data_IF_693991193049
#
_entry.id   IF_693991193049
#
_cell.length_a   1.000
_cell.length_b   1.000
_cell.length_c   1.000
_cell.angle_alpha   90.00
_cell.angle_beta   90.00
_cell.angle_gamma   90.00
#
_symmetry.space_group_name_H-M   'P 1'
#
loop_
_entity.id
_entity.type
_entity.pdbx_description
1 polymer ?
#
# COMPACT_ATOMS: atom_id res chain seq x y z
N UNK A 1 4.15 -67.58 4.91
CA UNK A 1 3.73 -66.28 3.76
C UNK A 1 4.98 -65.64 4.27
N UNK A 2 6.07 -65.22 2.98
CA UNK A 2 7.06 -64.53 3.34
C UNK A 2 6.67 -63.06 2.78
N UNK A 3 7.05 -62.31 3.95
CA UNK A 3 7.26 -60.74 3.77
C UNK A 3 8.81 -60.85 3.38
N UNK A 4 8.53 -60.32 2.07
CA UNK A 4 10.00 -59.53 1.37
C UNK A 4 10.05 -58.43 1.96
N UNK A 5 11.09 -58.14 2.22
CA UNK A 5 12.05 -57.23 3.50
C UNK A 5 12.11 -56.21 1.93
N UNK A 6 12.20 -54.80 2.43
CA UNK A 6 12.52 -54.14 1.77
C UNK A 6 14.05 -53.36 1.58
N UNK A 7 14.66 -53.62 0.90
CA UNK A 7 16.48 -53.32 0.68
C UNK A 7 16.63 -51.86 1.40
N UNK A 8 17.46 -51.69 2.29
CA UNK A 8 18.16 -50.36 3.02
C UNK A 8 18.26 -49.46 1.48
N UNK A 9 18.89 -49.69 0.75
CA UNK A 9 19.20 -49.16 -0.43
C UNK A 9 18.16 -48.66 -1.44
N UNK A 10 17.15 -49.75 -1.46
CA UNK A 10 15.78 -48.90 -2.33
C UNK A 10 15.07 -47.90 -1.96
N UNK A 11 14.86 -47.67 -0.50
CA UNK A 11 14.09 -46.78 0.59
C UNK A 11 15.25 -45.72 0.31
N UNK A 12 16.81 -45.52 0.21
CA UNK A 12 17.88 -44.48 0.26
C UNK A 12 17.82 -43.77 -1.10
N UNK A 13 17.71 -44.45 -2.39
CA UNK A 13 17.72 -44.09 -3.77
C UNK A 13 16.44 -43.43 -3.90
N UNK A 14 15.49 -43.80 -3.22
CA UNK A 14 13.85 -43.21 -3.58
C UNK A 14 13.82 -41.84 -2.88
N UNK A 15 14.14 -42.01 -1.67
CA UNK A 15 14.38 -40.43 -0.90
C UNK A 15 15.00 -39.88 -1.39
N UNK A 16 16.75 -39.98 -2.23
CA UNK A 16 16.87 -39.30 -2.65
C UNK A 16 16.79 -38.60 -3.71
N UNK A 17 15.77 -39.34 -4.83
CA UNK A 17 15.03 -38.62 -5.82
C UNK A 17 13.99 -37.83 -5.58
N UNK A 18 13.42 -38.24 -4.58
CA UNK A 18 12.46 -37.14 -4.12
C UNK A 18 13.40 -35.80 -3.43
N UNK A 19 13.62 -35.47 -2.87
CA UNK A 19 14.87 -34.46 -1.92
C UNK A 19 15.34 -34.05 -3.42
N UNK A 20 15.63 -34.53 -4.30
CA UNK A 20 16.08 -33.35 -5.35
C UNK A 20 15.21 -32.98 -6.32
N UNK A 21 14.14 -33.88 -6.53
CA UNK A 21 13.45 -33.16 -7.59
C UNK A 21 11.99 -31.94 -6.50
N UNK A 22 12.32 -32.36 -5.30
CA UNK A 22 11.79 -31.28 -4.31
C UNK A 22 12.46 -29.80 -4.33
N UNK A 23 13.78 -30.08 -4.40
CA UNK A 23 15.13 -29.05 -3.86
C UNK A 23 14.96 -28.03 -5.79
N UNK A 24 14.38 -28.75 -6.57
CA UNK A 24 14.04 -27.81 -7.57
C UNK A 24 13.24 -27.06 -7.98
N UNK A 25 11.75 -27.92 -7.38
CA UNK A 25 10.34 -27.59 -7.32
C UNK A 25 10.09 -26.68 -6.53
N UNK A 26 10.84 -26.56 -5.28
CA UNK A 26 10.01 -26.09 -4.18
C UNK A 26 10.49 -23.81 -4.34
N UNK A 27 11.94 -23.72 -5.14
CA UNK A 27 11.96 -22.14 -5.55
C UNK A 27 11.15 -21.40 -6.76
N UNK A 28 10.79 -22.80 -7.65
CA UNK A 28 9.77 -22.31 -8.93
C UNK A 28 8.56 -21.93 -8.13
N UNK A 29 7.97 -22.91 -7.36
CA UNK A 29 6.57 -23.14 -6.48
C UNK A 29 6.33 -21.81 -5.76
N UNK A 30 7.60 -21.29 -4.97
CA UNK A 30 7.30 -19.71 -4.10
C UNK A 30 6.89 -18.63 -5.13
N UNK A 31 8.55 -18.45 -6.11
CA UNK A 31 8.07 -17.21 -7.11
C UNK A 31 6.57 -17.62 -7.66
N UNK A 32 6.47 -18.46 -8.11
CA UNK A 32 4.73 -18.69 -9.00
C UNK A 32 3.52 -17.78 -7.82
N UNK A 33 3.87 -18.46 -6.75
CA UNK A 33 2.76 -18.21 -5.87
C UNK A 33 3.38 -16.58 -5.12
N UNK A 34 4.02 -16.15 -5.32
CA UNK A 34 4.47 -14.97 -5.18
C UNK A 34 3.49 -13.52 -6.15
N UNK A 35 3.84 -14.27 -7.44
CA UNK A 35 3.44 -13.73 -8.62
C UNK A 35 1.80 -13.70 -8.39
N UNK A 36 1.03 -14.92 -7.92
CA UNK A 36 0.10 -15.19 -8.13
C UNK A 36 -1.02 -14.33 -6.52
N UNK A 37 0.12 -14.04 -5.75
CA UNK A 37 -0.38 -13.05 -4.65
C UNK A 37 -0.42 -11.43 -5.26
N UNK A 38 0.28 -10.92 -6.36
CA UNK A 38 0.31 -9.82 -6.72
C UNK A 38 -0.53 -9.84 -7.87
N UNK A 39 -0.51 -10.53 -9.00
CA UNK A 39 -1.82 -11.00 -9.56
C UNK A 39 -3.40 -10.45 -8.56
N UNK A 40 -3.55 -10.96 -7.13
CA UNK A 40 -4.55 -10.93 -6.66
C UNK A 40 -4.63 -9.06 -5.87
N UNK A 41 -3.48 -8.93 -5.63
CA UNK A 41 -3.60 -7.36 -5.16
C UNK A 41 -4.02 -6.96 -6.62
N UNK A 42 -3.14 -6.61 -7.62
CA UNK A 42 -3.42 -6.10 -8.47
C UNK A 42 -5.32 -5.75 -9.28
N UNK A 43 -5.89 -7.05 -8.80
CA UNK A 43 -7.62 -7.18 -9.35
C UNK A 43 -8.43 -6.31 -8.04
N UNK A 44 -7.62 -6.25 -6.72
CA UNK A 44 -8.31 -5.40 -5.54
C UNK A 44 -7.75 -4.17 -6.08
N UNK A 45 -7.04 -3.82 -6.15
CA UNK A 45 -6.54 -2.38 -6.18
C UNK A 45 -7.72 -1.98 -7.57
N UNK A 46 -7.78 -2.82 -8.74
CA UNK A 46 -9.09 -2.40 -10.03
C UNK A 46 -10.41 -2.24 -8.88
N UNK A 47 -10.85 -3.18 -8.04
CA UNK A 47 -12.05 -3.14 -7.62
C UNK A 47 -11.98 -2.36 -6.45
N UNK A 48 -10.91 -1.26 -6.45
CA UNK A 48 -11.00 -0.36 -5.48
C UNK A 48 -11.06 0.68 -6.35
N UNK A 49 -10.53 0.71 -7.21
CA UNK A 49 -10.82 1.78 -8.48
C UNK A 49 -12.02 2.10 -8.87
N UNK A 50 -12.96 1.19 -9.45
CA UNK A 50 -13.98 0.65 -9.62
C UNK A 50 -15.08 1.64 -8.33
N UNK A 51 -14.53 1.19 -7.08
CA UNK A 51 -15.66 1.91 -5.85
C UNK A 51 -15.18 3.54 -5.82
N UNK A 52 -14.30 4.12 -6.32
CA UNK A 52 -13.80 5.46 -5.90
C UNK A 52 -14.63 6.33 -7.02
N UNK A 53 -14.62 5.38 -8.30
CA UNK A 53 -15.19 6.17 -9.36
C UNK A 53 -17.14 6.36 -9.39
N UNK A 54 -17.53 4.88 -8.77
CA UNK A 54 -18.97 5.10 -8.03
C UNK A 54 -19.13 6.04 -7.08
N UNK A 55 -18.38 6.31 -5.87
CA UNK A 55 -18.39 7.10 -4.88
C UNK A 55 -18.52 8.59 -5.96
N UNK A 56 -17.24 8.89 -6.52
CA UNK A 56 -17.53 10.45 -7.53
C UNK A 56 -18.68 10.40 -8.32
N UNK A 57 -19.08 9.97 -8.99
CA UNK A 57 -19.94 9.72 -9.67
C UNK A 57 -21.57 9.81 -8.89
N UNK A 58 -21.36 9.63 -7.38
CA UNK A 58 -22.98 10.02 -6.66
C UNK A 58 -22.08 11.25 -5.55
N UNK A 59 -20.83 11.69 -5.63
CA UNK A 59 -20.91 13.16 -4.99
C UNK A 59 -19.76 14.17 -5.77
N UNK A 60 -19.48 13.67 -6.92
CA UNK A 60 -19.17 14.63 -7.57
C UNK A 60 -17.80 15.06 -7.19
N UNK A 61 -17.07 14.38 -6.10
CA UNK A 61 -15.60 14.29 -6.00
C UNK A 61 -14.88 12.81 -5.48
N UNK A 62 -13.79 12.85 -5.93
CA UNK A 62 -12.90 11.50 -5.02
C UNK A 62 -13.46 11.81 -3.71
N UNK A 63 -13.24 10.65 -2.70
CA UNK A 63 -13.24 10.58 -1.28
C UNK A 63 -12.24 11.27 -0.09
N UNK A 64 -12.45 11.61 0.97
CA UNK A 64 -11.37 12.58 1.34
C UNK A 64 -10.71 11.39 2.14
N UNK A 65 -9.37 11.86 1.89
CA UNK A 65 -8.29 10.50 2.56
C UNK A 65 -8.15 10.52 3.97
N UNK A 66 -8.47 11.68 4.40
CA UNK A 66 -9.34 11.72 6.38
C UNK A 66 -10.46 13.08 6.18
N UNK A 67 -11.55 12.83 6.72
CA UNK A 67 -12.58 13.31 6.74
C UNK A 67 -12.35 14.23 8.42
N UNK A 68 -12.98 13.51 9.41
CA UNK A 68 -13.01 13.76 10.92
C UNK A 68 -12.48 13.10 11.73
N UNK A 69 -11.94 13.36 12.32
CA UNK A 69 -11.52 13.05 13.88
C UNK A 69 -12.33 12.27 14.78
N UNK A 70 -13.41 12.63 15.03
CA UNK A 70 -14.90 12.32 15.71
C UNK A 70 -15.65 13.25 15.47
N UNK A 71 -17.42 12.44 15.71
CA UNK A 71 -17.40 11.14 16.39
C UNK A 71 -17.22 9.99 15.35
N UNK A 72 -16.92 9.05 15.81
CA UNK A 72 -16.76 7.82 15.13
C UNK A 72 -17.42 7.60 13.89
N UNK A 73 -17.00 6.70 12.48
CA UNK A 73 -18.20 6.63 12.06
C UNK A 73 -19.07 5.52 12.19
N UNK A 74 -19.79 4.73 11.43
CA UNK A 74 -21.00 4.18 11.81
C UNK A 74 -20.22 2.76 12.23
N UNK A 75 -20.35 1.64 12.82
CA UNK A 75 -19.06 0.30 13.16
C UNK A 75 -17.96 0.54 13.98
N UNK A 76 -17.42 2.11 14.02
CA UNK A 76 -16.61 2.90 14.88
C UNK A 76 -15.14 2.20 14.04
N UNK A 77 -13.96 3.12 14.47
CA UNK A 77 -12.64 2.95 13.88
C UNK A 77 -12.03 2.19 13.08
N UNK A 78 -11.84 1.83 11.70
CA UNK A 78 -10.99 0.62 11.16
C UNK A 78 -9.81 0.80 11.66
N UNK A 79 -9.24 1.52 12.41
CA UNK A 79 -7.79 1.82 12.94
C UNK A 79 -7.49 1.44 14.49
N UNK A 80 -6.52 1.12 14.88
CA UNK A 80 -6.20 1.06 16.56
C UNK A 80 -5.81 2.28 17.05
N UNK A 81 -6.99 3.00 17.87
CA UNK A 81 -6.98 4.19 18.26
C UNK A 81 -5.91 4.62 18.94
N UNK A 82 -5.32 3.35 19.85
CA UNK A 82 -4.26 3.47 20.26
C UNK A 82 -2.26 3.66 19.78
N UNK A 83 -2.46 3.52 18.33
CA UNK A 83 -1.42 3.46 17.53
C UNK A 83 -1.42 4.61 16.51
N UNK A 84 -3.15 4.65 16.23
CA UNK A 84 -3.11 5.42 14.83
C UNK A 84 -4.17 6.61 15.14
N UNK A 85 -4.21 7.78 14.30
CA UNK A 85 -5.01 8.74 14.63
C UNK A 85 -6.62 8.11 14.40
N UNK A 86 -7.52 8.02 15.19
CA UNK A 86 -8.35 8.11 15.12
C UNK A 86 -9.16 8.84 14.17
N UNK A 87 -10.16 8.56 13.24
CA UNK A 87 -10.73 9.35 12.45
C UNK A 87 -11.43 8.80 11.19
N UNK A 88 -11.91 9.43 10.17
CA UNK A 88 -13.09 9.06 9.13
C UNK A 88 -11.88 8.92 8.10
N UNK A 89 -11.21 7.39 7.30
CA UNK A 89 -10.43 7.21 6.40
C UNK A 89 -11.14 7.11 5.22
N UNK A 90 -10.42 7.65 3.84
CA UNK A 90 -11.09 6.48 2.65
C UNK A 90 -11.67 5.70 2.51
N UNK A 91 -11.48 4.72 3.57
CA UNK A 91 -12.13 3.59 3.14
C UNK A 91 -13.68 3.00 3.68
N UNK A 92 -13.89 4.46 4.88
CA UNK A 92 -15.19 4.64 5.52
C UNK A 92 -15.97 5.02 4.44
N UNK A 93 -15.73 5.37 3.21
CA UNK A 93 -16.27 6.32 1.96
C UNK A 93 -16.75 5.62 0.79
N UNK A 94 -16.12 4.23 0.85
CA UNK A 94 -16.45 3.34 -0.45
C UNK A 94 -17.22 2.41 0.13
N UNK A 95 -18.03 1.74 -0.86
CA UNK A 95 -19.21 1.17 -1.02
C UNK A 95 -18.71 -0.12 -0.01
N UNK A 96 -17.37 -0.87 -0.57
CA UNK A 96 -17.41 -2.46 0.27
C UNK A 96 -17.23 -2.22 1.63
N UNK A 97 -16.89 -1.07 2.79
CA UNK A 97 -16.72 -1.16 3.87
C UNK A 97 -17.94 -0.97 4.60
N UNK A 98 -19.24 -0.22 4.31
CA UNK A 98 -20.34 0.26 4.69
C UNK A 98 -20.63 -0.23 5.56
N UNK A 99 -20.43 -1.63 5.82
CA UNK A 99 -21.32 -2.66 7.01
C UNK A 99 -20.18 -3.51 7.81
N UNK A 100 -19.29 -3.00 7.49
CA UNK A 100 -17.95 -3.19 7.81
C UNK A 100 -17.94 -5.15 7.99
N UNK A 101 -18.22 -5.69 7.11
CA UNK A 101 -18.49 -7.52 6.89
C UNK A 101 -16.67 -8.13 6.94
N UNK A 102 -16.80 -9.06 7.46
CA UNK A 102 -15.48 -9.91 7.32
C UNK A 102 -14.89 -9.77 5.76
N UNK A 103 -16.19 -10.26 4.67
CA UNK A 103 -15.59 -10.43 3.90
C UNK A 103 -15.23 -8.96 2.73
N UNK A 104 -15.78 -7.99 3.36
CA UNK A 104 -15.78 -6.30 2.75
C UNK A 104 -14.73 -6.12 3.54
N UNK A 105 -13.53 -6.83 4.74
CA UNK A 105 -12.37 -6.30 5.09
C UNK A 105 -11.44 -6.52 3.72
N UNK A 106 -11.98 -7.72 3.22
CA UNK A 106 -10.84 -8.72 2.68
C UNK A 106 -10.54 -7.54 1.09
N UNK A 107 -11.12 -7.07 0.89
CA UNK A 107 -11.05 -6.36 -0.68
C UNK A 107 -9.60 -5.01 -0.46
N UNK A 108 -9.44 -4.93 1.42
CA UNK A 108 -8.48 -3.66 2.07
C UNK A 108 -7.38 -4.65 2.14
N UNK A 109 -7.32 -5.96 2.47
CA UNK A 109 -6.05 -6.48 2.27
C UNK A 109 -5.34 -6.82 1.10
N UNK A 110 -4.08 -6.70 1.36
CA UNK A 110 -2.96 -6.98 0.27
C UNK A 110 -2.40 -8.13 0.55
N UNK A 111 -2.31 -9.32 -0.05
CA UNK A 111 -1.77 -10.70 0.25
C UNK A 111 -0.67 -10.84 0.10
N UNK A 112 0.41 -9.79 -0.47
CA UNK A 112 1.55 -9.92 -0.42
C UNK A 112 2.07 -9.23 0.67
N UNK A 113 1.06 -7.81 1.30
CA UNK A 113 1.85 -7.51 2.61
C UNK A 113 2.87 -8.34 3.53
N UNK A 114 4.10 -7.73 3.94
CA UNK A 114 4.86 -8.13 4.85
C UNK A 114 4.95 -7.17 6.13
N UNK A 115 3.88 -7.57 6.90
CA UNK A 115 3.61 -7.07 8.13
C UNK A 115 4.10 -7.70 9.42
N UNK A 116 5.58 -7.94 9.84
CA UNK A 116 5.71 -8.36 11.43
C UNK A 116 5.11 -8.73 12.71
N UNK A 117 4.57 -7.30 12.83
CA UNK A 117 4.00 -6.88 14.02
C UNK A 117 2.64 -7.20 14.27
N UNK A 118 2.08 -7.92 15.08
CA UNK A 118 0.64 -8.47 15.64
C UNK A 118 -0.12 -7.42 15.41
N UNK A 119 0.10 -6.61 16.14
CA UNK A 119 -1.02 -4.86 16.05
C UNK A 119 -1.11 -4.67 14.90
N UNK A 120 0.53 -4.34 14.01
CA UNK A 120 0.09 -3.51 12.59
C UNK A 120 -0.71 -4.52 11.79
N UNK A 121 -0.32 -5.64 11.93
CA UNK A 121 -0.94 -6.60 10.98
C UNK A 121 -2.53 -6.96 11.04
N UNK A 122 -3.02 -6.35 11.84
CA UNK A 122 -4.60 -6.25 11.74
C UNK A 122 -5.18 -4.63 11.26
N UNK A 123 -4.65 -3.71 11.80
CA UNK A 123 -5.08 -2.70 11.10
C UNK A 123 -5.10 -2.86 9.70
N UNK A 124 -6.13 -2.39 8.81
CA UNK A 124 -6.93 -1.94 7.69
C UNK A 124 -5.37 -0.76 7.18
N UNK A 125 -5.28 0.29 7.59
CA UNK A 125 -4.19 1.13 7.53
C UNK A 125 -2.89 1.28 7.15
N UNK A 126 -2.71 -0.09 7.86
CA UNK A 126 -0.93 -0.56 7.28
C UNK A 126 -0.82 -1.58 6.81
N UNK A 127 0.06 -1.38 5.59
CA UNK A 127 0.78 -2.48 4.45
C UNK A 127 -0.48 -2.77 3.64
N UNK A 128 -1.17 -2.06 3.29
CA UNK A 128 -2.34 -2.33 2.73
C UNK A 128 -2.17 -1.51 1.22
N UNK A 129 -3.50 -0.69 1.11
CA UNK A 129 -3.25 0.19 -0.42
C UNK A 129 -3.74 1.68 0.18
N UNK A 130 -2.69 2.44 0.03
CA UNK A 130 -2.67 3.93 -0.24
C UNK A 130 -3.35 4.80 -1.03
N UNK A 131 -4.13 5.86 -0.74
CA UNK A 131 -4.60 6.79 -2.08
C UNK A 131 -3.79 7.87 -2.32
N UNK A 132 -3.33 8.52 -3.53
CA UNK A 132 -2.83 9.88 -3.60
C UNK A 132 -3.51 10.92 -2.85
N UNK A 133 -2.79 11.92 -1.80
CA UNK A 133 -2.97 12.58 -0.73
C UNK A 133 -3.66 13.85 -1.62
N UNK A 134 -3.00 14.10 -2.59
CA UNK A 134 -3.03 15.21 -3.70
C UNK A 134 -4.22 15.55 -3.97
N UNK A 135 -4.91 14.16 -4.48
CA UNK A 135 -6.00 14.16 -5.63
C UNK A 135 -7.26 13.85 -3.84
N UNK A 136 -7.41 12.73 -3.24
CA UNK A 136 -8.18 12.59 -2.16
C UNK A 136 -7.76 13.24 -1.14
N UNK A 137 -7.95 14.80 -0.87
CA UNK A 137 -7.71 15.96 0.64
C UNK A 137 -8.31 15.25 1.53
N UNK A 138 -7.24 16.19 2.86
CA UNK A 138 -7.74 15.60 3.96
C UNK A 138 -8.88 17.36 4.35
N UNK A 139 -10.08 16.73 5.09
CA UNK A 139 -10.36 17.96 5.14
C UNK A 139 -9.73 18.20 7.32
N UNK A 140 -9.20 17.45 7.61
CA UNK A 140 -8.09 17.65 8.74
C UNK A 140 -6.83 18.05 8.38
N UNK A 141 -6.05 19.49 8.83
CA UNK A 141 -4.83 18.69 9.03
C UNK A 141 -4.11 18.32 10.09
N UNK A 142 -3.08 17.25 9.43
CA UNK A 142 -2.56 16.54 10.43
C UNK A 142 -0.78 16.14 10.04
N UNK A 143 -0.69 16.45 10.78
CA UNK A 143 1.10 16.39 11.09
C UNK A 143 1.20 14.86 10.54
N UNK A 144 2.91 14.86 9.84
CA UNK A 144 3.70 16.29 9.49
C UNK A 144 3.46 17.30 8.38
N UNK A 145 2.39 16.97 7.03
CA UNK A 145 1.72 17.61 5.89
C UNK A 145 1.09 18.75 6.33
N UNK A 146 1.86 19.52 7.41
CA UNK A 146 0.80 21.00 7.17
C UNK A 146 0.74 21.34 6.04
N UNK A 147 -0.89 21.86 6.13
CA UNK A 147 -0.80 23.41 4.57
C UNK A 147 -1.05 22.80 3.35
N UNK A 148 -0.30 21.76 2.94
CA UNK A 148 -0.36 21.27 1.55
C UNK A 148 -1.60 20.07 0.89
N UNK A 149 -2.00 19.32 1.95
CA UNK A 149 -3.03 18.46 1.39
C UNK A 149 -4.44 18.73 2.07
N UNK A 150 -4.74 19.33 2.77
CA UNK A 150 -6.12 20.05 3.38
C UNK A 150 -6.81 20.83 2.35
N UNK A 151 -8.07 20.44 2.34
CA UNK A 151 -9.09 21.27 0.95
C UNK A 151 -10.10 19.83 1.00
N UNK A 152 -11.09 20.93 0.05
CA UNK A 152 -11.97 19.19 -0.74
C UNK A 152 -11.29 18.66 -1.74
N UNK A 153 -11.23 16.95 -1.94
CA UNK A 153 -10.68 16.13 -3.16
C UNK A 153 -11.37 16.68 -3.99
N UNK A 154 -10.35 16.51 -5.27
CA UNK A 154 -10.42 16.94 -6.19
C UNK A 154 -11.82 15.97 -7.60
N UNK A 155 -12.37 16.22 -8.42
CA UNK A 155 -12.80 15.07 -9.31
C UNK A 155 -11.82 14.52 -10.44
N UNK A 156 -11.55 13.60 -10.64
CA UNK A 156 -10.97 13.09 -11.72
C UNK A 156 -11.45 14.11 -13.19
N UNK A 157 -12.18 14.63 -13.65
CA UNK A 157 -12.48 15.57 -14.22
C UNK A 157 -11.74 16.66 -14.58
N UNK A 158 -11.14 17.05 -13.53
CA UNK A 158 -10.41 18.31 -13.38
C UNK A 158 -8.89 17.71 -13.74
N UNK A 159 -8.35 17.04 -13.70
CA UNK A 159 -7.15 16.17 -13.72
C UNK A 159 -6.60 16.43 -15.53
N UNK A 160 -5.37 17.18 -15.51
CA UNK A 160 -5.34 16.84 -16.77
C UNK A 160 -4.69 16.04 -17.78
N UNK A 161 -4.26 14.93 -16.80
CA UNK A 161 -3.47 13.63 -17.29
C UNK A 161 -4.01 12.68 -16.55
N UNK A 162 -5.29 12.09 -16.39
CA UNK A 162 -5.55 10.91 -15.36
C UNK A 162 -5.26 9.69 -15.85
N UNK A 163 -5.04 9.44 -17.14
CA UNK A 163 -3.86 8.49 -17.08
C UNK A 163 -2.57 7.93 -16.84
N UNK A 164 -2.14 9.22 -16.09
CA UNK A 164 -0.99 9.48 -16.27
C UNK A 164 -0.86 9.43 -14.31
N UNK A 165 -1.32 9.96 -13.71
CA UNK A 165 -1.73 10.25 -12.24
C UNK A 165 -2.23 9.36 -11.60
N UNK A 166 -1.42 9.05 -10.22
CA UNK A 166 -1.72 7.73 -9.31
C UNK A 166 -2.68 8.42 -8.77
N UNK A 167 -3.46 7.56 -8.45
CA UNK A 167 -4.48 7.61 -7.59
C UNK A 167 -4.70 6.14 -6.35
N UNK A 168 -4.38 5.26 -6.59
CA UNK A 168 -3.67 4.36 -5.45
C UNK A 168 -2.78 3.39 -5.92
N UNK A 169 -2.37 2.86 -4.80
CA UNK A 169 -0.51 2.27 -4.71
C UNK A 169 -0.97 1.36 -3.54
N UNK A 170 0.03 0.09 -3.45
CA UNK A 170 0.17 -0.51 -2.80
C UNK A 170 1.54 0.25 -1.46
N UNK A 171 0.68 0.43 -0.70
CA UNK A 171 1.53 1.63 0.44
C UNK A 171 1.90 0.91 1.73
N UNK A 172 2.70 0.93 2.19
CA UNK A 172 3.27 1.16 4.05
C UNK A 172 1.56 2.04 4.72
N UNK A 173 1.11 2.56 4.12
CA UNK A 173 -0.22 3.23 4.88
C UNK A 173 -0.94 3.60 4.16
N UNK A 174 -2.26 4.07 5.09
CA UNK A 174 -3.48 4.02 3.79
C UNK A 174 -3.56 5.64 3.27
N UNK A 175 -2.57 5.77 3.21
CA UNK A 175 -2.32 7.70 2.82
C UNK A 175 -0.61 7.58 1.94
N UNK A 176 -1.00 8.10 0.76
CA UNK A 176 0.98 8.77 0.05
C UNK A 176 0.47 9.50 -0.39
N UNK A 177 1.73 10.20 -0.38
CA UNK A 177 1.99 11.46 -1.31
C UNK A 177 3.43 11.82 -2.16
N UNK A 178 3.78 12.51 -2.19
CA UNK A 178 5.02 12.67 -2.89
C UNK A 178 5.90 12.67 -2.14
N UNK A 179 6.18 13.35 -0.75
CA UNK A 179 6.64 13.26 0.37
C UNK A 179 7.42 12.01 0.62
N UNK A 180 6.51 10.79 0.60
CA UNK A 180 6.94 9.37 1.21
C UNK A 180 7.64 8.65 0.18
N UNK A 181 8.18 9.46 -1.44
CA UNK A 181 8.60 8.88 -2.39
C UNK A 181 9.93 9.89 -2.86
N UNK A 182 10.37 10.80 -1.71
CA UNK A 182 11.29 11.81 -1.94
C UNK A 182 12.51 11.23 -0.89
N UNK A 183 13.64 11.78 -1.23
CA UNK A 183 14.71 11.87 -0.40
C UNK A 183 15.10 11.92 0.56
N UNK A 184 14.14 13.20 1.01
CA UNK A 184 13.93 14.13 2.17
C UNK A 184 12.88 14.02 2.70
N UNK A 185 13.14 12.82 4.23
CA UNK A 185 12.16 12.51 4.71
C UNK A 185 11.47 13.64 5.84
N UNK A 186 10.09 13.71 5.53
CA UNK A 186 9.86 14.69 6.19
C UNK A 186 9.57 14.34 8.11
N UNK A 187 10.09 16.09 8.33
CA UNK A 187 10.81 15.76 9.87
C UNK A 187 10.09 14.49 10.82
N UNK A 188 11.89 14.04 11.48
CA UNK A 188 11.53 13.13 12.54
C UNK A 188 9.78 13.80 13.18
N UNK A 189 9.51 12.15 13.31
CA UNK A 189 8.34 12.28 14.02
C UNK A 189 8.32 12.41 15.70
N UNK A 190 7.95 13.93 15.82
CA UNK A 190 7.70 14.30 16.84
C UNK A 190 6.06 14.39 17.88
N UNK A 191 5.42 13.58 17.85
CA UNK A 191 4.39 13.46 18.66
C UNK A 191 3.55 12.24 18.81
N UNK A 192 2.70 12.95 20.05
CA UNK A 192 1.71 11.15 20.49
C UNK A 192 0.69 11.04 19.05
N UNK A 193 0.34 11.48 18.30
CA UNK A 193 -0.77 11.37 17.52
C UNK A 193 -0.48 11.79 15.81
N UNK A 194 0.34 11.52 15.21
CA UNK A 194 1.13 11.37 14.18
C UNK A 194 0.53 10.50 12.85
N UNK A 195 0.38 10.97 11.74
CA UNK A 195 0.02 9.69 10.68
C UNK A 195 1.15 8.87 10.43
N UNK A 196 1.20 8.05 10.58
CA UNK A 196 2.28 7.21 10.62
C UNK A 196 3.38 7.16 9.54
N UNK A 197 4.90 6.73 9.39
CA UNK A 197 5.87 6.51 8.55
C UNK A 197 5.08 6.06 7.14
N UNK A 198 4.64 6.71 6.33
CA UNK A 198 4.26 5.67 5.08
C UNK A 198 5.64 5.96 4.06
N UNK A 199 4.84 4.84 3.38
CA UNK A 199 6.31 4.58 2.55
C UNK A 199 5.42 3.50 1.01
N UNK A 200 6.94 3.40 0.25
CA UNK A 200 6.17 2.95 -1.31
C UNK A 200 7.00 1.57 -0.76
N UNK A 201 6.52 0.42 -0.75
CA UNK A 201 7.24 -0.83 -0.54
C UNK A 201 8.10 -0.88 -1.81
N UNK A 202 9.67 -1.55 -1.07
CA UNK A 202 10.50 -1.50 -2.23
C UNK A 202 11.46 -0.33 -2.30
N UNK A 203 11.22 0.83 -2.44
CA UNK A 203 11.74 1.94 -2.54
C UNK A 203 13.28 1.99 -1.59
N UNK A 204 14.35 2.48 -2.31
CA UNK A 204 15.52 2.12 -2.11
C UNK A 204 15.67 3.51 -0.72
N UNK A 205 14.74 4.61 -0.79
CA UNK A 205 15.00 5.66 0.50
C UNK A 205 14.50 4.92 1.47
N UNK A 206 13.56 4.17 1.81
CA UNK A 206 13.40 3.58 3.03
C UNK A 206 13.77 3.11 4.10
N UNK A 207 15.57 2.54 2.84
CA UNK A 207 16.74 2.49 4.43
C UNK A 207 16.84 3.65 5.17
N UNK A 208 16.76 5.36 4.97
CA UNK A 208 16.59 6.35 5.35
C UNK A 208 15.51 6.58 6.54
N UNK A 209 14.42 6.26 6.62
CA UNK A 209 13.13 6.28 6.84
C UNK A 209 12.94 6.03 8.63
N UNK A 210 12.33 6.69 9.55
CA UNK A 210 12.19 6.13 10.43
C UNK A 210 10.67 5.02 10.36
N UNK A 211 11.03 3.61 10.43
CA UNK A 211 9.65 2.82 9.91
C UNK A 211 9.55 2.52 11.80
N UNK A 212 8.25 1.86 11.66
CA UNK A 212 7.36 1.46 12.82
C UNK A 212 8.01 -0.29 12.92
N UNK A 213 7.69 -0.96 13.88
CA UNK A 213 8.67 -2.37 14.24
C UNK A 213 7.65 -3.05 13.37
N UNK A 214 8.38 -3.90 12.61
CA UNK A 214 7.54 -4.69 11.91
C UNK A 214 7.16 -4.31 10.18
N UNK A 215 7.90 -2.97 9.92
CA UNK A 215 7.26 -2.89 8.27
C UNK A 215 8.53 -2.80 7.51
N UNK A 216 9.83 -3.13 8.48
CA UNK A 216 10.80 -2.90 7.47
C UNK A 216 10.97 -4.13 6.25
N UNK A 217 10.49 -5.25 6.27
CA UNK A 217 10.59 -6.33 5.04
C UNK A 217 9.76 -5.91 3.81
N UNK A 218 8.76 -4.90 4.51
CA UNK A 218 7.81 -4.68 3.71
C UNK A 218 8.44 -3.54 2.54
N UNK A 219 8.64 -2.63 3.67
CA UNK A 219 9.30 -1.42 3.44
C UNK A 219 10.87 -1.46 2.46
N UNK A 220 11.89 -2.51 2.58
CA UNK A 220 12.47 -2.44 2.37
C UNK A 220 13.01 -3.05 1.38
N UNK A 221 12.27 -4.24 1.02
CA UNK A 221 12.70 -5.79 0.69
C UNK A 221 11.59 -6.20 -0.55
N UNK A 222 10.41 -4.97 -0.12
CA UNK A 222 9.08 -4.60 -1.19
C UNK A 222 8.19 -6.09 -0.65
N UNK A 223 6.94 -5.99 -1.18
CA UNK A 223 6.04 -7.11 -1.28
C UNK A 223 5.77 -8.08 -2.34
N UNK A 224 6.22 -7.85 -3.82
CA UNK A 224 6.29 -8.05 -4.95
C UNK A 224 7.76 -8.40 -5.29
N UNK A 225 7.47 -9.09 -6.27
CA UNK A 225 8.37 -9.65 -7.18
C UNK A 225 9.71 -8.56 -7.88
N UNK A 226 10.99 -8.55 -7.23
CA UNK A 226 11.75 -7.62 -8.05
C UNK A 226 11.29 -5.92 -7.98
N UNK A 227 10.86 -5.95 -6.37
CA UNK A 227 10.34 -4.62 -5.78
C UNK A 227 9.46 -3.63 -6.89
N UNK A 228 8.53 -4.46 -7.38
CA UNK A 228 7.25 -3.44 -7.70
C UNK A 228 6.55 -3.08 -7.16
N UNK A 229 5.57 -2.63 -7.32
CA UNK A 229 4.37 -1.84 -6.89
C UNK A 229 3.55 -2.18 -7.63
N UNK A 230 1.90 -2.75 -7.54
CA UNK A 230 0.90 -2.33 -7.98
C UNK A 230 0.16 -0.79 -8.08
N UNK A 231 -0.28 -0.31 -9.22
CA UNK A 231 -0.42 1.39 -8.83
C UNK A 231 -2.25 1.32 -9.65
N UNK A 232 -3.27 2.02 -9.40
CA UNK A 232 -3.95 2.65 -9.78
C UNK A 232 -4.06 3.87 -10.37
N UNK A 233 -4.46 4.23 -11.65
CA UNK A 233 -4.53 5.77 -12.30
C UNK A 233 -6.17 6.18 -12.07
N UNK A 234 -5.65 7.75 -12.29
CA UNK A 234 -7.13 8.80 -11.80
C UNK A 234 -8.43 8.20 -12.79
N UNK A 235 -7.78 7.66 -14.01
CA UNK A 235 -8.88 7.21 -15.03
C UNK A 235 -9.40 5.68 -14.76
N UNK A 236 -9.07 5.26 -13.93
CA UNK A 236 -9.13 3.59 -13.84
C UNK A 236 -8.84 2.51 -13.78
N UNK A 237 -7.58 2.18 -15.04
CA UNK A 237 -6.35 1.90 -15.28
C UNK A 237 -5.68 1.15 -14.14
N UNK A 238 -4.83 0.17 -14.35
CA UNK A 238 -4.29 -0.31 -13.00
C UNK A 238 -2.89 -1.41 -13.88
N UNK A 239 -1.96 -0.42 -13.40
CA UNK A 239 -0.21 -1.16 -14.03
C UNK A 239 0.32 -1.60 -12.46
N UNK A 240 1.16 -2.56 -13.28
CA UNK A 240 2.38 -2.78 -12.47
C UNK A 240 3.65 -2.25 -12.53
N UNK A 241 4.48 -1.57 -11.91
CA UNK A 241 5.56 -0.52 -11.85
C UNK A 241 6.42 -0.98 -11.17
N UNK A 242 8.05 -0.46 -11.95
CA UNK A 242 8.89 -0.48 -10.47
C UNK A 242 8.76 0.31 -9.15
N UNK A 243 9.11 -0.17 -7.82
CA UNK A 243 8.72 0.94 -7.32
C UNK A 243 9.73 2.19 -7.27
N UNK A 244 11.05 2.30 -7.43
CA UNK A 244 11.65 3.56 -8.28
C UNK A 244 11.19 3.86 -8.93
N UNK A 245 10.43 3.59 -9.67
CA UNK A 245 9.90 4.66 -10.90
C UNK A 245 9.04 5.29 -10.24
N UNK A 246 8.29 5.70 -9.04
CA UNK A 246 7.72 6.38 -8.15
C UNK A 246 8.52 7.89 -7.50
N UNK A 247 10.02 7.19 -7.60
CA UNK A 247 10.54 7.96 -6.85
C UNK A 247 10.88 9.60 -6.87
N UNK A 248 10.99 10.26 -6.05
CA UNK A 248 10.94 11.66 -6.54
C UNK A 248 11.96 12.19 -6.03
N UNK A 249 13.14 13.00 -6.75
CA UNK A 249 14.04 13.43 -6.74
C UNK A 249 14.26 14.84 -5.94
N UNK A 250 14.93 15.18 -5.05
CA UNK A 250 15.21 16.70 -4.96
C UNK A 250 16.05 17.48 -5.90
N UNK A 251 16.10 18.59 -6.06
CA UNK A 251 17.14 19.02 -6.81
C UNK A 251 17.05 20.95 -6.34
N UNK A 252 18.02 21.44 -6.01
CA UNK A 252 17.65 22.72 -5.83
C UNK A 252 18.83 22.98 -4.68
N UNK A 253 19.01 24.03 -3.78
CA UNK A 253 19.95 24.76 -2.85
C UNK A 253 18.66 24.59 -1.66
N UNK A 254 19.41 23.30 -0.22
CA UNK A 254 18.49 23.53 1.35
C UNK A 254 17.50 24.19 1.16
N UNK A 255 17.61 25.20 0.95
CA UNK A 255 16.56 26.73 1.49
C UNK A 255 15.43 26.47 0.52
N UNK A 256 15.63 26.02 -0.67
CA UNK A 256 14.48 26.14 -1.94
C UNK A 256 14.40 24.82 -3.03
N UNK A 257 14.28 24.10 -2.27
CA UNK A 257 14.30 23.10 -2.75
C UNK A 257 13.32 22.33 -3.98
N UNK A 258 13.66 22.01 -5.18
CA UNK A 258 12.84 21.92 -6.78
C UNK A 258 12.52 20.15 -6.42
N UNK A 259 11.25 19.82 -6.73
CA UNK A 259 11.15 17.85 -6.71
C UNK A 259 10.44 18.04 -7.78
N UNK A 260 11.71 17.06 -8.74
CA UNK A 260 11.46 16.33 -9.81
C UNK A 260 11.01 15.01 -9.78
N UNK A 261 9.67 14.67 -9.98
CA UNK A 261 9.33 12.82 -10.20
C UNK A 261 9.76 12.81 -12.02
N UNK A 262 10.97 11.52 -11.52
CA UNK A 262 10.91 10.50 -12.64
C UNK A 262 9.83 10.03 -13.55
N UNK A 263 8.97 10.09 -12.92
CA UNK A 263 7.39 10.11 -13.96
C UNK A 263 6.60 10.79 -13.36
N UNK A 264 5.55 11.42 -14.14
CA UNK A 264 4.30 12.34 -13.91
C UNK A 264 2.96 11.47 -12.92
N UNK A 265 3.55 10.72 -11.58
CA UNK A 265 2.83 10.52 -11.25
C UNK A 265 2.06 10.63 -10.19
N UNK A 266 2.96 11.75 -9.44
CA UNK A 266 2.59 12.05 -8.61
C UNK A 266 1.80 13.85 -8.66
N UNK A 267 0.61 14.80 -9.20
CA UNK A 267 0.03 15.70 -9.52
C UNK A 267 -1.14 15.43 -8.36
N UNK A 268 -1.70 16.51 -8.03
CA UNK A 268 -1.89 17.97 -8.42
C UNK A 268 -1.73 18.90 -7.52
N UNK A 269 -0.92 20.40 -7.92
CA UNK A 269 -1.28 21.31 -7.44
C UNK A 269 -2.90 21.82 -7.52
#
# INVERSE_FOLDING_TARGET
MGLRGFALVELIVVIAVITFLAALLFPVLHRARAQARATVCQARIRDLAIQFHQYEAEHETLPYGIWALRPPPPGGYLCDPTRDLPGWYWPDFIGAVRHQSSRDRKILECPSRRIGESSLSRSVLYGNYGINRSLCRSAVDVSPYRREFPGPPLSTSTIRHPGATLLLVDSGYALICWWDATADPPHRYSGALAVGPAYIPGLAINKEKELLPGQLDDAIGGRHPNKTVNVGFADGHVDRMKAEALAVESAGEEDAPTYHHRTPLWVPR
#
